data_IF_424329299917
#
_entry.id   IF_424329299917
#
_cell.length_a   1.000
_cell.length_b   1.000
_cell.length_c   1.000
_cell.angle_alpha   90.00
_cell.angle_beta   90.00
_cell.angle_gamma   90.00
#
_symmetry.space_group_name_H-M   'P 1'
#
loop_
_entity.id
_entity.type
_entity.pdbx_description
1 polymer ?
#
# COMPACT_ATOMS: atom_id res chain seq x y z
N UNK A 1 -18.03 -14.75 6.62
CA UNK A 1 -17.95 -14.30 8.06
C UNK A 1 -17.48 -15.53 8.72
N UNK A 2 -16.53 -16.12 9.19
CA UNK A 2 -15.76 -17.18 9.79
C UNK A 2 -16.52 -17.56 10.92
N UNK A 3 -16.60 -18.84 11.04
CA UNK A 3 -17.41 -19.61 12.12
C UNK A 3 -16.93 -19.23 13.78
N UNK A 4 -17.76 -17.81 14.10
CA UNK A 4 -16.85 -17.63 15.39
C UNK A 4 -17.82 -16.80 16.56
N UNK A 5 -19.50 -17.48 16.36
CA UNK A 5 -20.38 -16.81 17.08
C UNK A 5 -20.66 -17.41 18.65
N UNK A 6 -19.41 -18.20 19.05
CA UNK A 6 -19.19 -19.06 20.18
C UNK A 6 -17.81 -19.10 20.67
N UNK A 7 -17.28 -18.95 22.36
CA UNK A 7 -16.58 -19.61 23.20
C UNK A 7 -15.17 -20.64 22.37
N UNK A 8 -16.01 -21.39 21.58
CA UNK A 8 -15.68 -23.06 21.66
C UNK A 8 -15.01 -23.89 22.71
N UNK A 9 -14.83 -23.65 23.75
CA UNK A 9 -14.50 -24.37 25.00
C UNK A 9 -15.55 -25.07 25.20
N UNK A 10 -14.78 -26.24 25.96
CA UNK A 10 -15.76 -27.14 26.48
C UNK A 10 -16.09 -26.84 28.26
N UNK A 11 -17.35 -26.90 28.31
CA UNK A 11 -18.11 -26.58 29.75
C UNK A 11 -17.35 -27.74 30.61
N UNK A 12 -17.42 -27.92 31.78
CA UNK A 12 -17.40 -28.94 32.75
C UNK A 12 -17.82 -30.31 32.98
N UNK A 13 -19.07 -29.62 32.24
CA UNK A 13 -20.04 -31.11 31.79
C UNK A 13 -19.87 -31.82 30.53
N UNK A 14 -18.90 -31.30 29.85
CA UNK A 14 -18.11 -32.02 28.56
C UNK A 14 -18.51 -31.21 27.13
N UNK A 15 -19.94 -30.71 27.45
CA UNK A 15 -20.66 -29.64 26.61
C UNK A 15 -20.02 -28.41 25.91
N UNK A 16 -20.61 -28.04 24.74
CA UNK A 16 -19.67 -26.97 24.03
C UNK A 16 -20.59 -25.71 25.11
N UNK A 17 -19.56 -24.52 24.81
CA UNK A 17 -19.65 -23.20 25.73
C UNK A 17 -20.59 -22.68 24.84
N UNK A 18 -21.62 -22.16 25.18
CA UNK A 18 -23.04 -21.28 24.71
C UNK A 18 -22.43 -19.97 24.45
N UNK A 19 -21.70 -19.35 25.29
CA UNK A 19 -21.72 -17.84 25.72
C UNK A 19 -20.89 -17.13 24.06
N UNK A 20 -21.10 -16.51 23.54
CA UNK A 20 -20.44 -15.53 22.37
C UNK A 20 -19.02 -15.32 22.47
N UNK A 21 -18.17 -15.90 21.49
CA UNK A 21 -16.77 -15.60 21.36
C UNK A 21 -16.64 -14.04 22.27
N UNK A 22 -15.36 -14.15 23.09
CA UNK A 22 -15.03 -13.02 23.52
C UNK A 22 -16.10 -12.41 24.85
N UNK A 23 -16.84 -13.39 25.34
CA UNK A 23 -18.09 -12.74 26.06
C UNK A 23 -17.58 -12.08 27.08
N UNK A 24 -17.59 -10.89 27.77
CA UNK A 24 -17.35 -10.19 29.12
C UNK A 24 -15.78 -9.63 28.92
N UNK A 25 -15.27 -9.95 27.92
CA UNK A 25 -14.06 -9.36 27.61
C UNK A 25 -13.42 -8.39 26.59
N UNK A 26 -12.17 -7.57 26.30
CA UNK A 26 -12.18 -6.56 25.56
C UNK A 26 -11.64 -7.33 24.03
N UNK A 27 -12.71 -8.84 23.89
CA UNK A 27 -12.33 -9.12 22.37
C UNK A 27 -13.40 -9.83 21.85
N UNK A 28 -14.48 -8.85 21.40
CA UNK A 28 -16.04 -9.31 21.66
C UNK A 28 -15.84 -9.99 19.99
N UNK A 29 -16.26 -11.28 20.19
CA UNK A 29 -16.53 -11.83 19.00
C UNK A 29 -15.14 -12.86 18.51
N UNK A 30 -13.98 -12.95 19.23
CA UNK A 30 -12.74 -13.55 19.04
C UNK A 30 -12.62 -14.21 20.23
N UNK A 31 -11.87 -15.95 20.38
CA UNK A 31 -11.66 -16.28 21.20
C UNK A 31 -12.46 -16.93 22.59
N UNK A 32 -12.07 -17.06 24.02
CA UNK A 32 -12.41 -17.85 24.67
C UNK A 32 -13.40 -16.52 25.28
N UNK A 33 -14.54 -16.95 26.22
CA UNK A 33 -14.83 -16.07 27.07
C UNK A 33 -14.04 -15.85 28.23
N UNK A 34 -14.87 -14.85 28.74
CA UNK A 34 -14.74 -14.50 30.33
C UNK A 34 -14.23 -15.97 30.75
N UNK A 35 -15.57 -16.60 31.16
CA UNK A 35 -15.54 -18.09 31.90
C UNK A 35 -15.02 -18.88 31.58
N UNK A 36 -14.05 -19.18 30.58
CA UNK A 36 -12.70 -19.99 29.95
C UNK A 36 -11.57 -19.14 29.25
N UNK A 37 -11.27 -18.48 30.47
CA UNK A 37 -10.07 -17.81 30.43
C UNK A 37 -9.69 -16.44 29.50
N UNK A 38 -10.76 -16.38 28.65
CA UNK A 38 -10.60 -15.28 27.53
C UNK A 38 -9.65 -13.84 28.24
N UNK A 39 -9.93 -13.10 29.35
CA UNK A 39 -9.17 -12.27 29.98
C UNK A 39 -8.08 -12.17 30.35
N UNK A 40 -7.43 -13.42 30.30
CA UNK A 40 -6.57 -14.08 30.45
C UNK A 40 -5.55 -13.31 29.76
N UNK A 41 -4.00 -12.63 29.95
CA UNK A 41 -2.88 -12.07 28.86
C UNK A 41 -2.60 -13.43 28.14
N UNK A 42 -2.60 -14.56 28.17
CA UNK A 42 -2.97 -15.25 26.98
C UNK A 42 -3.68 -15.19 25.98
N UNK A 43 -5.34 -15.62 26.87
CA UNK A 43 -6.91 -15.32 26.15
C UNK A 43 -6.62 -14.22 25.40
N UNK A 44 -6.07 -12.83 25.70
CA UNK A 44 -6.00 -11.97 25.18
C UNK A 44 -5.05 -11.71 23.64
N UNK A 45 -3.74 -12.49 23.72
CA UNK A 45 -3.16 -12.63 22.97
C UNK A 45 -3.50 -13.72 21.74
N UNK A 46 -4.32 -14.75 22.10
CA UNK A 46 -4.77 -15.71 21.51
C UNK A 46 -5.86 -15.12 20.53
N UNK A 47 -7.18 -14.52 21.34
CA UNK A 47 -8.01 -13.61 20.60
C UNK A 47 -7.65 -11.96 19.86
N UNK A 48 -6.38 -11.48 19.75
CA UNK A 48 -5.86 -10.65 19.04
C UNK A 48 -5.40 -11.23 17.61
N UNK A 49 -4.51 -12.59 18.59
CA UNK A 49 -4.25 -13.23 16.74
C UNK A 49 -5.21 -13.59 15.84
N UNK A 50 -6.35 -14.13 16.41
CA UNK A 50 -7.83 -14.75 16.04
C UNK A 50 -8.33 -13.13 15.08
N UNK A 51 -8.19 -11.95 15.95
CA UNK A 51 -8.90 -10.96 15.30
C UNK A 51 -7.65 -10.44 14.26
N UNK A 52 -6.61 -10.44 13.91
CA UNK A 52 -5.50 -9.96 13.08
C UNK A 52 -5.69 -11.49 11.83
N UNK A 53 -5.81 -12.54 12.08
CA UNK A 53 -6.05 -13.27 11.33
C UNK A 53 -7.56 -13.50 10.53
N UNK A 54 -8.32 -13.09 11.21
CA UNK A 54 -9.53 -12.74 10.19
C UNK A 54 -9.55 -11.53 9.87
N UNK A 55 -8.81 -10.26 9.71
CA UNK A 55 -8.39 -9.31 9.05
C UNK A 55 -7.79 -9.38 7.90
N UNK A 56 -6.70 -10.42 7.77
CA UNK A 56 -5.86 -11.06 7.07
C UNK A 56 -6.67 -12.06 6.22
N UNK A 57 -7.18 -11.26 5.32
CA UNK A 57 -7.87 -11.98 4.15
C UNK A 57 -7.07 -11.81 2.94
N UNK A 58 -6.97 -13.08 2.71
CA UNK A 58 -6.47 -13.60 0.90
C UNK A 58 -6.44 -12.07 -0.29
N UNK A 59 -5.90 -11.23 -0.32
CA UNK A 59 -5.67 -10.19 -1.27
C UNK A 59 -5.48 -10.65 -2.60
N UNK A 60 -6.53 -10.38 -4.10
CA UNK A 60 -5.39 -10.52 -5.34
C UNK A 60 -4.73 -9.48 -5.84
N UNK A 61 -3.87 -9.47 -5.62
CA UNK A 61 -2.83 -8.71 -5.89
C UNK A 61 -1.80 -8.63 -7.19
N UNK A 62 -1.25 -8.26 -7.72
CA UNK A 62 -0.20 -8.27 -9.03
C UNK A 62 1.32 -8.10 -7.94
N UNK A 63 1.99 -8.97 -7.89
CA UNK A 63 3.63 -8.71 -7.26
C UNK A 63 4.15 -7.11 -7.41
N UNK A 64 4.38 -6.60 -8.88
CA UNK A 64 4.60 -5.40 -9.11
C UNK A 64 3.78 -4.37 -8.79
N UNK A 65 2.06 -4.77 -8.44
CA UNK A 65 1.49 -3.64 -8.02
C UNK A 65 1.96 -3.31 -6.04
N UNK A 66 2.15 -4.26 -5.90
CA UNK A 66 2.19 -4.63 -4.31
C UNK A 66 3.66 -3.67 -3.90
N UNK A 67 4.85 -3.88 -4.70
CA UNK A 67 5.77 -3.14 -4.84
C UNK A 67 5.89 -1.86 -5.34
N UNK A 68 5.49 -1.64 -5.69
CA UNK A 68 5.57 0.03 -6.61
C UNK A 68 4.16 0.67 -5.43
N UNK A 69 3.41 0.47 -5.11
CA UNK A 69 2.46 0.81 -4.00
C UNK A 69 3.64 0.71 -2.53
N UNK A 70 4.03 0.22 -1.98
CA UNK A 70 5.19 -0.27 -1.12
C UNK A 70 6.29 0.77 -0.95
N UNK A 71 6.91 1.24 -2.24
CA UNK A 71 7.62 2.31 -2.29
C UNK A 71 6.72 3.71 -2.28
N UNK A 72 6.09 3.71 -2.98
CA UNK A 72 4.83 5.16 -3.31
C UNK A 72 4.99 5.57 -1.80
N UNK A 73 4.39 4.37 -0.57
CA UNK A 73 3.95 4.71 0.63
C UNK A 73 4.86 4.75 1.69
N UNK A 74 6.40 4.41 1.47
CA UNK A 74 7.60 4.43 1.91
C UNK A 74 8.22 6.19 1.75
N UNK A 75 8.10 6.20 0.60
CA UNK A 75 8.17 7.54 0.01
C UNK A 75 7.57 8.96 0.35
N UNK A 76 6.14 8.26 0.71
CA UNK A 76 5.26 9.73 1.49
C UNK A 76 5.91 9.83 3.11
N UNK A 77 5.96 8.44 3.82
CA UNK A 77 6.58 8.33 5.24
C UNK A 77 7.85 9.32 5.15
N UNK A 78 8.81 9.07 3.99
CA UNK A 78 10.20 9.84 4.11
C UNK A 78 9.68 11.19 4.04
N UNK A 79 8.95 11.57 2.91
CA UNK A 79 8.81 13.49 3.30
C UNK A 79 7.98 13.94 4.06
N UNK A 80 7.09 12.88 5.07
CA UNK A 80 6.38 13.55 5.87
C UNK A 80 7.04 13.09 7.34
N UNK A 81 8.12 12.83 7.39
CA UNK A 81 8.75 12.64 8.59
C UNK A 81 9.94 13.72 8.73
N UNK A 82 10.69 13.97 7.04
CA UNK A 82 11.34 15.27 6.91
C UNK A 82 10.43 16.74 6.87
N UNK A 83 9.58 16.93 6.80
CA UNK A 83 8.61 17.89 7.17
C UNK A 83 8.23 18.33 8.76
N UNK A 84 8.04 16.88 9.74
CA UNK A 84 8.11 16.91 10.86
C UNK A 84 9.56 17.19 11.33
N UNK A 85 10.71 17.30 10.82
CA UNK A 85 11.91 17.15 11.47
C UNK A 85 11.94 18.91 11.03
N UNK A 86 12.17 19.35 9.92
CA UNK A 86 11.66 20.88 9.89
C UNK A 86 10.76 21.33 10.78
N UNK A 87 9.65 21.02 10.93
CA UNK A 87 9.01 21.61 12.16
C UNK A 87 9.84 21.81 13.32
N UNK A 88 10.12 20.91 13.74
CA UNK A 88 11.11 20.48 14.94
C UNK A 88 12.28 21.30 15.17
N UNK A 89 13.02 21.55 13.96
CA UNK A 89 14.01 22.76 13.63
C UNK A 89 13.50 23.75 14.49
N UNK A 90 12.74 24.16 13.50
CA UNK A 90 11.90 25.52 14.10
C UNK A 90 11.73 26.24 15.57
N UNK A 91 10.84 24.73 15.91
CA UNK A 91 10.58 24.86 17.44
C UNK A 91 12.15 24.76 18.63
N UNK A 92 12.97 24.26 18.07
CA UNK A 92 13.76 24.11 18.64
C UNK A 92 14.83 25.67 18.68
N UNK A 93 14.92 26.18 17.36
CA UNK A 93 15.17 27.76 16.88
C UNK A 93 14.97 28.75 17.97
N UNK A 94 13.05 28.43 17.95
CA UNK A 94 12.15 29.62 18.57
C UNK A 94 11.97 29.27 19.91
N UNK A 95 12.18 28.37 20.54
CA UNK A 95 12.18 28.31 22.07
C UNK A 95 12.63 28.81 23.01
N UNK A 96 11.28 29.60 24.05
CA UNK A 96 12.04 30.66 24.98
C UNK A 96 12.20 29.98 25.84
N UNK A 97 12.11 28.30 26.58
CA UNK A 97 12.65 28.07 27.32
C UNK A 97 13.93 26.85 27.03
N UNK A 98 14.61 26.75 28.29
CA UNK A 98 15.45 25.30 28.32
C UNK A 98 14.70 24.29 28.08
N UNK A 99 13.87 23.88 28.47
CA UNK A 99 12.59 22.92 28.96
C UNK A 99 11.95 22.40 27.43
N UNK A 100 11.49 23.24 27.26
CA UNK A 100 10.61 23.64 25.76
C UNK A 100 11.81 22.87 24.46
N UNK A 101 12.99 23.99 24.34
CA UNK A 101 14.35 23.42 23.40
C UNK A 101 14.43 21.67 24.15
N UNK A 102 14.91 21.39 24.97
CA UNK A 102 15.30 20.45 25.50
C UNK A 102 13.98 18.77 24.61
N UNK A 103 12.78 19.50 25.22
CA UNK A 103 11.70 18.50 24.52
C UNK A 103 11.59 18.36 23.03
N UNK A 104 11.74 19.28 22.07
CA UNK A 104 11.65 19.61 21.07
C UNK A 104 12.87 18.87 20.41
N UNK A 105 13.98 19.18 21.02
CA UNK A 105 15.77 18.33 20.90
C UNK A 105 15.10 16.31 20.69
N UNK A 106 14.51 16.04 21.86
CA UNK A 106 14.21 14.51 22.09
C UNK A 106 13.22 13.79 20.98
N UNK A 107 12.09 14.44 20.97
CA UNK A 107 11.79 14.40 19.60
C UNK A 107 12.42 14.24 18.51
N UNK A 108 12.95 15.28 18.10
CA UNK A 108 13.86 15.12 16.72
C UNK A 108 14.60 13.58 16.61
N UNK A 109 15.33 13.42 18.03
CA UNK A 109 16.15 12.11 17.75
C UNK A 109 15.06 10.73 16.88
N UNK A 110 14.26 11.10 18.04
CA UNK A 110 13.46 10.12 17.67
C UNK A 110 12.70 9.77 15.90
N UNK A 111 12.38 11.12 15.52
CA UNK A 111 12.04 11.20 13.91
C UNK A 111 13.07 11.15 12.72
N UNK A 112 14.66 11.97 13.80
CA UNK A 112 15.72 10.97 12.80
C UNK A 112 16.24 9.67 12.62
N UNK A 113 15.37 8.83 13.33
CA UNK A 113 15.57 7.75 13.39
C UNK A 113 14.68 7.21 12.43
N UNK A 114 13.34 7.18 12.54
CA UNK A 114 12.24 7.07 11.57
C UNK A 114 12.53 7.33 10.46
N UNK A 115 12.73 8.52 10.32
CA UNK A 115 13.74 8.94 9.05
C UNK A 115 14.82 7.98 8.18
N UNK A 116 15.52 7.43 9.00
CA UNK A 116 16.75 6.63 8.62
C UNK A 116 15.78 5.04 8.22
N UNK A 117 14.89 4.89 9.23
CA UNK A 117 14.11 3.72 8.70
C UNK A 117 13.19 3.63 7.50
N UNK A 118 12.71 4.17 6.91
CA UNK A 118 12.16 4.92 6.21
C UNK A 118 12.83 4.96 5.02
N UNK A 119 13.63 5.65 4.70
CA UNK A 119 15.24 5.53 3.64
C UNK A 119 15.59 4.39 3.07
N UNK A 120 15.87 3.60 4.49
CA UNK A 120 16.63 1.66 3.97
C UNK A 120 15.09 1.46 3.66
N UNK A 121 13.87 1.38 4.20
CA UNK A 121 13.19 0.50 3.25
C UNK A 121 12.71 1.20 2.08
N UNK A 122 12.66 2.29 1.94
CA UNK A 122 12.11 2.65 0.69
C UNK A 122 13.67 2.02 -0.24
N UNK A 123 14.47 2.36 -0.40
CA UNK A 123 15.84 2.31 -0.62
C UNK A 123 15.76 0.46 -1.21
N UNK A 124 15.24 -0.44 -0.22
CA UNK A 124 15.08 -1.99 0.17
C UNK A 124 13.83 -2.30 -1.37
N UNK A 125 12.69 -2.06 -1.21
CA UNK A 125 11.61 -2.26 -2.39
C UNK A 125 12.13 -1.58 -3.66
N UNK A 126 12.44 -0.20 -3.71
CA UNK A 126 12.93 -0.25 -4.57
C UNK A 126 13.89 -1.49 -5.43
N UNK A 127 14.99 -1.47 -4.66
CA UNK A 127 15.96 -2.86 -5.58
C UNK A 127 15.01 -3.88 -5.85
N UNK A 128 14.60 -3.96 -4.76
CA UNK A 128 13.34 -5.50 -5.14
C UNK A 128 12.60 -5.54 -6.03
N UNK A 129 12.25 -4.47 -6.37
CA UNK A 129 11.27 -4.02 -7.78
C UNK A 129 11.83 -3.89 -9.03
N UNK A 130 13.46 -3.50 -9.03
CA UNK A 130 14.42 -3.39 -10.24
C UNK A 130 14.88 -4.92 -9.86
N UNK A 131 15.00 -5.62 -9.52
CA UNK A 131 15.65 -7.23 -8.51
C UNK A 131 14.50 -7.85 -9.38
N UNK A 132 12.80 -7.81 -9.08
CA UNK A 132 12.13 -8.16 -10.21
C UNK A 132 11.57 -8.28 -11.69
N UNK A 133 12.94 -7.26 -11.84
CA UNK A 133 12.44 -6.68 -13.64
C UNK A 133 10.70 -5.75 -13.68
N UNK A 134 10.20 -5.07 -12.18
CA UNK A 134 9.09 -4.42 -12.65
C UNK A 134 9.57 -3.28 -13.90
N UNK A 135 10.56 -2.41 -13.43
CA UNK A 135 10.52 -1.81 -14.81
C UNK A 135 10.55 -2.41 -16.31
N UNK A 136 11.14 -3.09 -16.53
CA UNK A 136 11.65 -3.95 -17.79
C UNK A 136 9.99 -4.45 -18.08
N UNK A 137 9.16 -5.15 -17.34
CA UNK A 137 8.57 -5.73 -17.76
C UNK A 137 7.18 -4.21 -17.92
N UNK A 138 6.94 -3.13 -17.34
CA UNK A 138 6.72 -1.74 -17.54
C UNK A 138 6.99 -1.38 -19.20
N UNK A 139 7.93 -1.14 -19.43
CA UNK A 139 8.73 -1.08 -20.82
C UNK A 139 7.84 -2.00 -21.86
N UNK A 140 8.18 -3.07 -21.77
CA UNK A 140 7.62 -4.49 -22.41
C UNK A 140 6.28 -4.06 -22.84
N UNK A 141 5.61 -3.56 -21.61
CA UNK A 141 3.96 -3.55 -22.00
C UNK A 141 3.42 -2.36 -22.38
N UNK A 142 4.42 -1.12 -22.48
CA UNK A 142 4.08 -0.07 -23.11
C UNK A 142 4.53 0.00 -24.67
N UNK A 143 5.54 -0.68 -24.97
CA UNK A 143 6.36 -1.17 -26.45
C UNK A 143 4.81 -1.97 -27.07
N UNK A 144 4.85 -3.04 -26.29
CA UNK A 144 3.55 -3.80 -27.11
C UNK A 144 2.18 -3.30 -27.35
N UNK A 145 1.98 -2.78 -26.55
CA UNK A 145 0.84 -1.79 -26.63
C UNK A 145 0.70 -0.62 -27.55
N UNK A 146 1.91 -0.12 -27.77
CA UNK A 146 2.53 0.67 -28.61
C UNK A 146 2.41 -0.03 -30.26
N UNK A 147 3.05 -0.99 -30.32
CA UNK A 147 3.17 -2.19 -31.55
C UNK A 147 1.48 -2.34 -32.07
N UNK A 148 0.61 -2.60 -31.04
CA UNK A 148 -0.68 -3.04 -31.51
C UNK A 148 -1.43 -1.84 -32.08
N UNK A 149 -1.33 -0.93 -31.42
CA UNK A 149 -2.22 0.26 -32.04
C UNK A 149 -1.22 0.57 -33.39
N UNK A 150 -0.13 0.57 -33.73
CA UNK A 150 0.36 0.50 -35.01
C UNK A 150 0.16 -0.04 -36.27
N UNK A 151 -0.34 -1.18 -35.92
CA UNK A 151 -0.74 -2.75 -36.57
C UNK A 151 -2.14 -2.16 -36.75
N UNK A 152 -3.36 -1.74 -35.88
CA UNK A 152 -4.52 -1.29 -35.66
C UNK A 152 -4.46 0.04 -36.90
N UNK A 153 -3.93 0.93 -36.44
CA UNK A 153 -4.32 1.82 -37.15
C UNK A 153 -3.85 1.75 -38.40
N UNK A 154 -2.76 0.55 -39.26
CA UNK A 154 -2.40 0.14 -40.64
C UNK A 154 -3.53 -0.50 -41.06
N UNK A 155 -3.74 -1.65 -40.47
CA UNK A 155 -5.12 -2.44 -40.92
C UNK A 155 -6.28 -1.05 -41.08
N UNK A 156 -6.69 0.05 -40.43
CA UNK A 156 -7.47 0.35 -40.85
C UNK A 156 -7.27 1.18 -41.70
N UNK A 157 -5.98 2.35 -42.15
CA UNK A 157 -5.68 2.89 -43.19
C UNK A 157 -5.69 1.92 -44.89
N UNK A 158 -5.24 1.00 -44.37
CA UNK A 158 -5.63 -0.13 -45.54
C UNK A 158 -7.09 -0.47 -45.99
N UNK A 159 -7.61 -0.65 -45.54
CA UNK A 159 -9.15 -0.72 -45.36
C UNK A 159 -10.06 0.36 -46.39
N UNK A 160 -9.03 1.47 -46.04
CA UNK A 160 -9.91 2.53 -46.18
C UNK A 160 -9.61 3.12 -47.53
N UNK A 161 -8.34 2.40 -48.35
CA UNK A 161 -8.19 2.73 -49.68
C UNK A 161 -7.90 4.47 -49.96
N UNK A 162 -6.91 4.88 -49.10
CA UNK A 162 -6.80 6.41 -48.91
C UNK A 162 -6.30 6.41 -50.73
N UNK A 163 -6.77 7.95 -50.79
CA UNK A 163 -5.71 8.83 -51.76
C UNK A 163 -4.63 8.96 -51.20
N UNK A 164 -3.48 9.30 -52.06
CA UNK A 164 -1.94 9.84 -51.90
C UNK A 164 -2.21 10.99 -50.69
N UNK A 165 -2.98 12.41 -50.93
CA UNK A 165 -3.31 13.21 -50.69
C UNK A 165 -4.36 13.01 -49.07
N UNK A 166 -5.21 12.26 -48.70
CA UNK A 166 -5.96 11.72 -48.22
C UNK A 166 -4.46 10.68 -46.57
N UNK A 167 -3.92 10.29 -47.30
CA UNK A 167 -2.33 9.85 -47.00
C UNK A 167 -1.80 10.39 -46.22
N UNK A 168 -1.37 11.88 -46.52
CA UNK A 168 -0.79 12.87 -46.11
C UNK A 168 -1.37 13.45 -44.71
N UNK A 169 -2.53 14.11 -44.89
CA UNK A 169 -3.75 13.77 -43.68
C UNK A 169 -4.35 13.11 -42.68
N UNK A 170 -3.59 11.91 -43.19
CA UNK A 170 -4.06 10.89 -41.79
C UNK A 170 -2.58 10.68 -41.38
N UNK A 171 -1.51 10.82 -42.17
CA UNK A 171 -0.47 10.67 -41.13
C UNK A 171 0.08 12.03 -40.38
N UNK A 172 -0.65 13.08 -40.67
CA UNK A 172 -0.86 14.41 -39.84
C UNK A 172 -1.67 14.34 -38.46
N UNK A 173 -3.23 13.59 -38.78
CA UNK A 173 -3.82 13.68 -38.25
C UNK A 173 -3.57 12.43 -37.02
N UNK A 174 -3.00 11.59 -37.15
CA UNK A 174 -2.01 10.25 -36.08
C UNK A 174 -1.18 10.96 -35.33
N UNK A 175 -0.27 11.61 -35.88
CA UNK A 175 0.74 11.75 -34.93
C UNK A 175 -0.13 13.33 -33.82
N UNK A 176 -0.59 14.70 -34.43
CA UNK A 176 -1.24 15.27 -33.85
C UNK A 176 -1.57 14.93 -32.29
N UNK A 177 -2.61 13.82 -32.64
CA UNK A 177 -3.72 12.65 -31.82
C UNK A 177 -2.98 11.89 -30.61
N UNK A 178 -2.08 10.73 -31.17
CA UNK A 178 -1.06 10.30 -30.33
C UNK A 178 -0.21 11.23 -29.62
N UNK A 179 0.25 12.54 -30.35
CA UNK A 179 1.04 13.40 -28.87
C UNK A 179 -0.01 13.85 -27.99
N UNK A 180 -1.27 14.23 -28.72
CA UNK A 180 -2.18 14.67 -27.58
C UNK A 180 -2.44 13.36 -26.23
N UNK A 181 -2.22 12.46 -26.84
CA UNK A 181 -2.72 11.26 -25.28
C UNK A 181 -1.75 11.18 -24.93
N UNK A 182 -0.40 10.97 -25.19
CA UNK A 182 1.24 11.16 -24.59
C UNK A 182 0.27 12.78 -23.50
N UNK A 183 0.82 13.71 -23.77
CA UNK A 183 0.62 14.79 -22.85
C UNK A 183 -0.47 14.46 -22.12
N UNK A 184 -2.25 14.19 -22.17
CA UNK A 184 -2.93 13.88 -20.94
C UNK A 184 -2.43 13.00 -20.12
N UNK A 185 -1.72 11.73 -20.50
CA UNK A 185 -1.04 10.84 -19.32
C UNK A 185 0.24 11.24 -18.70
N UNK A 186 0.78 12.42 -18.83
CA UNK A 186 2.13 13.02 -18.71
C UNK A 186 1.68 14.11 -17.48
N UNK A 187 0.21 14.01 -17.50
CA UNK A 187 -0.24 15.15 -15.86
C UNK A 187 -0.41 14.70 -15.39
#
# INVERSE_FOLDING_TARGET
MADGDKCGAKTQSGGKCRNPAGFRTDHLGYGSCFKHSGATTNGNKAAARAQVMAMATEADAEPSEVLLKAIRCDWGAVQYVQARLADLNVQILEAESAEDREAAFNQMGLWQQAYGDWVDRSAKHSKMALDAGVQERQIRLSEMIGAQFAIALQGIKQGLNLTPAQEAVWKQLVTTNMLAIDAQLAS
#
